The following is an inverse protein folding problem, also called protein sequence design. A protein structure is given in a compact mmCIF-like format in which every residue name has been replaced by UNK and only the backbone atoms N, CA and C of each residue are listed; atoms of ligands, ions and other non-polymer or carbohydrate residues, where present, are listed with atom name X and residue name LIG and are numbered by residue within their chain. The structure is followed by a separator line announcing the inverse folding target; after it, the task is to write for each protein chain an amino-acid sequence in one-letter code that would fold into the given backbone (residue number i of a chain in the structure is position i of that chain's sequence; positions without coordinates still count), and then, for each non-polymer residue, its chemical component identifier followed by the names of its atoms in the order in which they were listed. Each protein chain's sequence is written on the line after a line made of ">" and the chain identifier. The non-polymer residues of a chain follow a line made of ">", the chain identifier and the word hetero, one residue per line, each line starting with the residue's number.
data_IF_441869555725
#
_entry.id   IF_441869555725
#
_cell.length_a   1.000
_cell.length_b   1.000
_cell.length_c   1.000
_cell.angle_alpha   90.00
_cell.angle_beta   90.00
_cell.angle_gamma   90.00
#
_symmetry.space_group_name_H-M   'P 1'
#
loop_
_entity.id
_entity.type
_entity.pdbx_description
1 polymer ?
#
# COMPACT_ATOMS: atom_id res chain seq x y z
N UNK A 1 32.22 4.22 33.69
CA UNK A 1 32.40 2.69 33.71
C UNK A 1 33.14 2.03 33.24
N UNK A 2 33.85 0.88 33.42
CA UNK A 2 35.17 0.34 33.00
C UNK A 2 34.80 -1.63 31.82
N UNK A 3 34.94 -1.39 31.18
CA UNK A 3 34.31 -2.84 30.17
C UNK A 3 35.21 -4.46 30.48
N UNK A 4 34.58 -4.90 31.65
CA UNK A 4 35.08 -6.33 31.60
C UNK A 4 34.97 -7.66 30.34
N UNK A 5 35.86 -8.48 30.60
CA UNK A 5 35.52 -9.76 30.00
C UNK A 5 34.37 -10.65 31.13
N UNK A 6 33.44 -11.04 30.57
CA UNK A 6 32.82 -12.02 31.64
C UNK A 6 33.47 -13.35 31.91
N UNK A 7 32.84 -14.10 33.27
CA UNK A 7 33.21 -15.29 33.46
C UNK A 7 32.86 -16.22 32.62
N UNK A 8 33.48 -17.15 32.01
CA UNK A 8 32.65 -18.16 31.45
C UNK A 8 31.33 -18.59 31.65
N UNK A 9 30.99 -18.57 32.80
CA UNK A 9 30.42 -19.41 33.61
C UNK A 9 28.89 -18.38 33.22
N UNK A 10 29.12 -17.05 33.26
CA UNK A 10 28.45 -15.46 32.97
C UNK A 10 27.98 -15.07 31.50
N UNK A 11 28.69 -15.54 30.54
CA UNK A 11 28.18 -15.46 29.12
C UNK A 11 27.17 -16.00 28.85
N UNK A 12 26.43 -14.84 28.19
CA UNK A 12 24.95 -14.92 27.36
C UNK A 12 25.50 -15.30 25.82
N UNK A 13 25.50 -16.40 25.34
CA UNK A 13 25.68 -16.75 24.25
C UNK A 13 24.76 -15.84 23.01
N UNK A 14 23.48 -15.62 23.25
CA UNK A 14 22.41 -14.74 22.33
C UNK A 14 22.15 -13.98 22.74
N UNK A 15 22.55 -13.10 23.29
CA UNK A 15 22.86 -12.39 23.73
C UNK A 15 23.97 -10.97 23.02
N UNK A 16 23.50 -9.85 22.02
CA UNK A 16 24.91 -9.24 21.79
C UNK A 16 25.02 -8.27 22.79
N UNK A 17 26.99 -8.32 22.98
CA UNK A 17 27.91 -8.36 24.42
C UNK A 17 27.16 -9.02 25.27
N UNK A 18 27.20 -10.50 24.83
CA UNK A 18 26.57 -11.51 26.14
C UNK A 18 27.83 -11.78 27.07
N UNK A 19 28.93 -11.16 26.02
CA UNK A 19 30.47 -11.99 26.29
C UNK A 19 30.82 -10.99 27.65
N UNK A 20 30.68 -10.13 27.61
CA UNK A 20 31.39 -8.34 28.21
C UNK A 20 30.03 -7.45 29.55
N UNK A 21 30.61 -7.32 30.55
CA UNK A 21 29.91 -6.55 31.56
C UNK A 21 30.24 -5.33 31.17
N UNK A 22 29.98 -4.14 32.01
CA UNK A 22 29.89 -2.95 32.46
C UNK A 22 30.22 -2.50 34.03
N UNK A 23 30.93 -2.30 34.48
CA UNK A 23 31.79 -2.23 35.86
C UNK A 23 31.62 -0.75 36.37
N UNK A 24 30.21 -0.10 37.15
CA UNK A 24 30.21 1.13 37.05
C UNK A 24 30.85 2.05 38.07
N UNK A 25 30.97 2.82 37.72
CA UNK A 25 32.60 3.79 38.53
C UNK A 25 31.85 4.84 38.97
N UNK A 26 30.47 5.42 38.26
CA UNK A 26 29.78 6.26 38.62
C UNK A 26 28.29 6.62 37.60
N UNK A 27 27.26 6.65 38.37
CA UNK A 27 26.15 6.63 38.00
C UNK A 27 24.92 7.96 37.52
N UNK A 28 24.74 8.77 37.09
CA UNK A 28 24.08 10.53 36.83
C UNK A 28 22.67 9.95 36.13
N UNK A 29 21.90 10.18 37.15
CA UNK A 29 20.32 9.80 36.48
C UNK A 29 19.96 11.10 35.81
N UNK A 30 19.92 11.35 34.18
CA UNK A 30 19.52 12.66 33.26
C UNK A 30 18.64 12.68 33.20
N UNK A 31 17.28 11.78 33.63
CA UNK A 31 15.70 11.59 33.38
C UNK A 31 14.99 10.63 34.49
N UNK A 32 14.51 10.95 34.97
CA UNK A 32 13.50 9.59 35.74
C UNK A 32 12.77 9.32 35.31
N UNK A 33 12.06 8.17 35.55
CA UNK A 33 11.23 7.52 34.63
C UNK A 33 10.46 6.82 35.67
N UNK A 34 9.04 6.77 35.29
CA UNK A 34 7.83 6.58 36.15
C UNK A 34 7.84 4.77 35.89
N UNK A 35 6.97 4.26 36.70
CA UNK A 35 7.10 2.36 36.34
C UNK A 35 6.45 2.13 34.65
N UNK A 36 7.17 1.92 33.92
CA UNK A 36 6.36 1.14 32.57
C UNK A 36 4.95 0.59 32.57
N UNK A 37 4.17 1.13 32.08
CA UNK A 37 2.36 0.19 31.87
C UNK A 37 2.80 -0.99 31.72
N UNK A 38 3.49 -1.86 30.95
CA UNK A 38 3.84 -3.12 30.83
C UNK A 38 5.65 -3.41 31.04
N UNK A 39 5.74 -4.97 30.66
CA UNK A 39 7.26 -5.20 30.55
C UNK A 39 7.52 -5.24 29.12
N UNK A 40 8.61 -4.42 28.63
CA UNK A 40 9.13 -4.61 27.27
C UNK A 40 10.44 -5.31 27.26
N UNK A 41 10.88 -6.54 27.90
CA UNK A 41 11.61 -7.54 27.67
C UNK A 41 11.03 -9.20 26.54
N UNK A 42 9.47 -9.08 26.64
CA UNK A 42 9.37 -10.03 26.15
C UNK A 42 8.78 -9.72 24.18
N UNK A 43 8.18 -9.99 24.22
CA UNK A 43 7.85 -10.26 21.86
C UNK A 43 6.44 -8.44 22.30
N UNK A 44 5.32 -8.85 23.46
CA UNK A 44 4.48 -8.29 23.40
C UNK A 44 2.93 -8.92 23.10
N UNK A 45 3.24 -10.42 22.51
CA UNK A 45 1.66 -10.51 22.21
C UNK A 45 1.02 -11.15 23.42
N UNK A 46 1.78 -11.45 24.51
CA UNK A 46 0.85 -11.62 25.64
C UNK A 46 0.05 -10.36 26.15
N UNK A 47 0.29 -9.12 25.78
CA UNK A 47 -0.17 -7.79 26.22
C UNK A 47 -1.61 -7.25 25.06
N UNK A 48 -2.52 -6.85 25.63
CA UNK A 48 -3.54 -6.04 24.97
C UNK A 48 -3.02 -5.18 24.17
N UNK A 49 -3.37 -5.23 22.68
CA UNK A 49 -3.42 -4.23 21.60
C UNK A 49 -3.57 -2.98 22.02
N UNK A 50 -4.68 -2.71 22.46
CA UNK A 50 -5.12 -1.14 22.64
C UNK A 50 -3.78 -0.98 23.80
N UNK A 51 -3.22 -1.09 24.50
CA UNK A 51 -2.60 -1.00 25.92
C UNK A 51 -1.21 -0.35 24.93
N UNK A 52 -0.46 -1.53 24.06
CA UNK A 52 0.09 -1.19 23.48
C UNK A 52 0.30 -0.44 22.58
N UNK A 53 -1.04 0.36 21.72
CA UNK A 53 -0.80 1.36 21.12
C UNK A 53 -1.03 2.76 22.01
N UNK A 54 -1.67 2.37 23.11
CA UNK A 54 -1.58 3.66 24.15
C UNK A 54 -0.44 4.26 24.40
N UNK A 55 0.36 3.24 25.30
CA UNK A 55 2.29 3.23 24.87
C UNK A 55 3.07 3.00 23.92
N UNK A 56 2.51 3.41 23.03
CA UNK A 56 3.30 2.52 21.72
C UNK A 56 4.78 2.93 21.71
N UNK A 57 5.01 4.61 22.37
CA UNK A 57 6.25 4.61 22.35
C UNK A 57 7.32 3.92 23.63
N UNK A 58 6.63 3.21 24.78
CA UNK A 58 7.31 1.79 25.25
C UNK A 58 7.24 0.41 24.41
N UNK A 59 6.29 0.57 23.93
CA UNK A 59 6.30 -1.15 22.53
C UNK A 59 7.01 -0.65 21.75
N UNK A 60 7.56 0.38 21.28
CA UNK A 60 8.48 0.10 19.88
C UNK A 60 9.65 -0.06 20.84
N UNK A 61 10.11 -0.12 22.23
CA UNK A 61 11.37 -0.67 22.76
C UNK A 61 12.15 -1.79 22.48
N UNK A 62 10.67 -2.67 22.14
CA UNK A 62 11.01 -4.03 22.04
C UNK A 62 11.86 -4.29 20.80
N UNK A 63 13.02 -5.26 21.13
CA UNK A 63 13.59 -6.45 19.84
C UNK A 63 12.92 -6.46 18.78
N UNK A 64 11.72 -7.03 18.95
CA UNK A 64 10.97 -7.48 17.93
C UNK A 64 10.43 -5.91 17.06
N UNK A 65 9.65 -5.22 17.49
CA UNK A 65 9.25 -3.71 16.78
C UNK A 65 10.33 -3.00 16.40
N UNK A 66 11.67 -3.26 16.91
CA UNK A 66 12.61 -2.32 16.19
C UNK A 66 13.40 -2.70 15.04
N UNK A 67 13.49 -4.35 14.93
CA UNK A 67 13.26 -5.19 14.05
C UNK A 67 12.61 -4.71 12.82
N UNK A 68 11.69 -4.95 12.92
CA UNK A 68 10.36 -4.50 12.17
C UNK A 68 10.53 -3.63 11.62
N UNK A 69 10.93 -2.54 12.19
CA UNK A 69 10.89 -0.67 11.37
C UNK A 69 11.86 -0.66 11.18
N UNK A 70 13.33 -1.68 11.45
CA UNK A 70 14.42 -1.23 10.50
C UNK A 70 14.72 -1.98 9.58
N UNK A 71 13.83 -2.96 9.41
CA UNK A 71 14.11 -3.74 7.98
C UNK A 71 12.82 -2.77 7.12
N UNK A 72 11.93 -2.57 7.58
CA UNK A 72 11.15 -1.67 6.55
C UNK A 72 11.95 -0.61 5.84
N UNK A 73 12.67 0.16 7.10
CA UNK A 73 13.38 1.08 6.40
C UNK A 73 14.82 0.81 5.48
N UNK A 74 15.53 -0.38 5.81
CA UNK A 74 15.98 -1.38 5.23
C UNK A 74 15.67 -1.27 3.50
N UNK A 75 14.13 -2.34 3.51
CA UNK A 75 13.63 -2.60 2.40
C UNK A 75 13.34 -1.35 1.89
N UNK A 76 12.84 -0.28 1.61
CA UNK A 76 12.57 0.85 1.08
C UNK A 76 13.54 1.51 0.26
N UNK A 77 15.00 1.51 1.27
CA UNK A 77 16.10 2.00 0.87
C UNK A 77 16.19 0.97 -0.24
N UNK A 78 16.69 -0.10 -0.22
CA UNK A 78 16.68 -0.79 -1.42
C UNK A 78 15.76 -0.63 -2.55
N UNK A 79 14.39 -0.64 -2.37
CA UNK A 79 13.97 -0.80 -3.41
C UNK A 79 14.14 1.05 -4.00
N UNK A 80 14.42 2.19 -3.27
CA UNK A 80 15.09 3.41 -4.40
C UNK A 80 16.59 3.31 -5.09
N UNK A 81 17.41 2.53 -4.38
CA UNK A 81 18.13 1.88 -4.85
C UNK A 81 18.50 1.05 -6.10
N UNK A 82 17.63 0.43 -6.23
CA UNK A 82 17.24 -0.52 -7.38
C UNK A 82 16.10 0.25 -8.47
N UNK A 83 15.57 0.94 -7.95
CA UNK A 83 14.97 1.40 -8.97
C UNK A 83 15.66 2.89 -9.48
N UNK A 84 16.32 3.24 -8.82
CA UNK A 84 17.29 4.47 -9.56
C UNK A 84 18.12 3.83 -10.40
N UNK A 85 19.17 2.11 -10.26
CA UNK A 85 19.50 2.20 -11.44
C UNK A 85 19.21 1.93 -12.78
N UNK A 86 17.61 1.40 -12.20
CA UNK A 86 17.04 1.32 -13.60
C UNK A 86 16.23 2.27 -13.98
N UNK A 87 16.63 3.36 -13.57
CA UNK A 87 17.13 5.01 -13.92
C UNK A 87 15.17 4.93 -13.60
N UNK A 88 14.44 4.82 -13.24
CA UNK A 88 13.03 5.50 -12.44
C UNK A 88 13.93 6.75 -11.20
N UNK A 89 12.67 7.96 -11.92
CA UNK A 89 13.13 9.55 -11.16
C UNK A 89 11.87 8.70 -10.16
N UNK A 90 12.45 9.08 -8.72
CA UNK A 90 11.06 9.31 -7.43
C UNK A 90 10.87 10.76 -7.66
N UNK A 91 8.99 11.11 -7.45
CA UNK A 91 8.55 12.05 -8.18
C UNK A 91 7.03 12.21 -6.93
N UNK A 92 7.42 12.82 -6.00
CA UNK A 92 5.94 13.40 -4.82
C UNK A 92 5.32 14.09 -5.33
N UNK A 93 3.65 13.22 -4.81
CA UNK A 93 2.70 14.02 -5.63
C UNK A 93 1.87 14.55 -4.76
N UNK A 94 1.14 15.54 -5.29
CA UNK A 94 0.17 15.95 -3.93
C UNK A 94 -0.89 15.53 -2.97
N UNK A 95 -0.74 15.95 -1.40
CA UNK A 95 -1.32 15.09 -0.65
C UNK A 95 -2.56 15.94 -0.23
N UNK A 96 -2.76 17.20 -0.65
CA UNK A 96 -3.83 17.83 -0.81
C UNK A 96 -4.39 18.22 -2.40
N UNK A 97 -5.50 17.16 -2.50
CA UNK A 97 -6.11 16.98 -4.11
C UNK A 97 -7.54 17.16 -4.24
N UNK A 98 -7.71 16.75 -5.25
CA UNK A 98 -9.88 16.49 -5.43
C UNK A 98 -10.03 14.93 -5.15
N UNK A 99 -11.16 15.10 -4.52
CA UNK A 99 -12.04 14.05 -4.64
C UNK A 99 -11.89 13.16 -5.80
N UNK A 100 -11.60 11.92 -5.77
CA UNK A 100 -11.35 11.10 -7.26
C UNK A 100 -12.37 9.52 -7.12
N UNK A 101 -13.31 9.16 -8.13
CA UNK A 101 -14.03 7.93 -7.25
C UNK A 101 -12.94 6.43 -7.57
N UNK A 102 -12.07 6.72 -6.97
CA UNK A 102 -11.41 5.51 -7.20
C UNK A 102 -11.30 4.05 -5.99
N UNK A 103 -12.78 4.28 -5.61
CA UNK A 103 -13.25 2.60 -5.23
C UNK A 103 -13.31 2.69 -3.37
N UNK A 104 -12.66 3.35 -2.86
CA UNK A 104 -12.92 3.93 -1.44
C UNK A 104 -13.32 5.19 -1.31
N UNK A 105 -14.12 5.82 0.01
CA UNK A 105 -14.14 6.86 0.49
C UNK A 105 -12.96 7.52 0.60
N UNK A 106 -13.51 8.81 0.03
CA UNK A 106 -12.14 9.69 0.34
C UNK A 106 -12.18 10.35 2.16
N UNK A 107 -10.84 10.74 2.72
CA UNK A 107 -11.04 11.81 3.98
C UNK A 107 -10.86 13.66 2.90
N UNK A 108 -11.67 13.96 3.89
CA UNK A 108 -11.33 15.55 3.44
C UNK A 108 -11.05 16.18 4.27
N UNK A 109 -9.82 17.39 4.01
CA UNK A 109 -10.09 18.49 4.88
C UNK A 109 -10.56 19.62 4.21
N UNK A 110 -11.33 20.33 4.82
CA UNK A 110 -11.91 21.68 4.85
C UNK A 110 -10.78 23.32 3.89
N UNK A 111 -10.95 23.85 2.53
CA UNK A 111 -10.38 24.94 2.58
C UNK A 111 -10.82 26.09 3.49
N UNK A 112 -9.60 26.60 4.22
CA UNK A 112 -9.91 28.36 4.90
C UNK A 112 -10.29 29.07 4.22
N UNK A 113 -9.04 29.06 2.86
CA UNK A 113 -9.31 30.43 1.91
C UNK A 113 -10.95 30.44 0.74
N UNK A 114 -10.93 29.28 0.59
CA UNK A 114 -12.18 28.44 -0.12
C UNK A 114 -13.49 28.44 0.51
N UNK A 115 -13.97 28.77 1.64
CA UNK A 115 -15.33 28.24 2.13
C UNK A 115 -16.29 27.86 1.53
N UNK A 116 -16.45 26.43 2.12
CA UNK A 116 -17.47 25.64 1.59
C UNK A 116 -16.98 24.12 0.29
N UNK A 117 -15.35 24.64 0.37
CA UNK A 117 -14.50 23.64 -0.67
C UNK A 117 -13.41 22.80 -0.06
N UNK A 118 -13.34 21.37 -0.24
CA UNK A 118 -12.57 20.63 0.75
C UNK A 118 -11.61 20.16 -0.38
N UNK A 119 -10.36 20.00 0.21
CA UNK A 119 -9.63 19.15 -0.37
C UNK A 119 -9.85 18.01 0.00
N UNK A 120 -9.29 16.55 -0.92
CA UNK A 120 -9.31 15.33 -0.57
C UNK A 120 -7.96 14.69 -0.20
N UNK A 121 -7.51 13.88 0.79
CA UNK A 121 -6.39 12.74 0.72
C UNK A 121 -6.57 11.94 -0.16
N UNK A 122 -4.80 11.76 -1.10
CA UNK A 122 -5.19 11.08 -1.91
C UNK A 122 -5.21 9.16 -1.64
N UNK A 123 -6.47 8.66 -2.12
CA UNK A 123 -6.13 7.05 -2.26
C UNK A 123 -4.67 6.43 -2.86
N UNK A 124 -4.64 7.17 -3.83
CA UNK A 124 -3.39 6.49 -4.57
C UNK A 124 -2.83 7.89 -5.39
N UNK A 125 -1.62 7.66 -5.85
CA UNK A 125 -1.32 8.61 -6.78
C UNK A 125 -1.78 8.33 -8.08
N UNK A 126 -3.08 7.56 -8.52
CA UNK A 126 -2.87 7.22 -9.86
C UNK A 126 -2.85 8.20 -10.87
N UNK A 127 -3.75 9.19 -10.59
CA UNK A 127 -4.31 10.18 -11.94
C UNK A 127 -2.67 10.76 -12.11
N UNK A 128 -2.05 11.15 -11.06
CA UNK A 128 -0.86 12.07 -10.99
C UNK A 128 0.44 11.20 -11.84
N UNK A 129 0.74 9.89 -11.56
CA UNK A 129 1.58 9.05 -12.40
C UNK A 129 1.18 9.05 -13.68
N UNK A 130 0.13 8.80 -14.00
CA UNK A 130 -0.56 8.88 -15.72
C UNK A 130 -0.07 10.56 -16.51
N UNK A 131 -0.15 11.12 -15.59
CA UNK A 131 -0.24 13.14 -16.07
C UNK A 131 1.63 13.36 -16.39
N UNK A 132 1.98 12.21 -15.05
CA UNK A 132 3.61 12.41 -15.42
C UNK A 132 4.14 11.68 -16.74
N UNK A 133 3.54 10.30 -16.82
CA UNK A 133 3.97 9.51 -18.72
C UNK A 133 3.54 10.83 -19.86
N UNK A 134 2.41 11.71 -19.42
CA UNK A 134 2.29 12.55 -20.39
C UNK A 134 3.44 14.02 -20.24
N UNK A 135 3.94 13.91 -19.29
CA UNK A 135 4.82 14.90 -19.35
C UNK A 135 6.29 14.47 -19.34
N UNK A 136 6.26 13.35 -20.20
CA UNK A 136 7.30 12.94 -20.56
C UNK A 136 7.99 12.22 -19.82
N UNK A 137 8.07 12.10 -18.33
CA UNK A 137 8.84 11.16 -17.11
C UNK A 137 8.14 9.75 -17.90
N UNK A 138 9.41 9.05 -17.85
CA UNK A 138 9.21 7.81 -18.78
C UNK A 138 9.28 6.46 -17.93
N UNK A 139 9.92 6.81 -16.69
CA UNK A 139 9.76 5.84 -15.39
C UNK A 139 9.92 6.65 -14.25
N UNK A 140 8.47 6.44 -13.67
CA UNK A 140 8.66 6.91 -12.35
C UNK A 140 8.42 6.12 -11.30
N UNK A 141 8.59 6.41 -10.09
CA UNK A 141 7.93 6.07 -8.34
C UNK A 141 8.09 6.77 -7.84
N UNK A 142 7.37 6.41 -6.38
CA UNK A 142 6.88 7.17 -5.04
C UNK A 142 7.05 6.00 -4.11
N UNK A 143 7.31 6.42 -2.93
CA UNK A 143 6.78 5.83 -1.63
C UNK A 143 5.99 6.77 -1.13
N UNK A 144 5.09 6.33 -1.70
CA UNK A 144 3.66 7.11 -1.64
C UNK A 144 2.48 7.29 -0.27
N UNK A 145 2.37 8.03 0.36
CA UNK A 145 1.15 8.01 1.57
C UNK A 145 0.09 7.65 1.08
N UNK A 146 -0.70 7.08 1.22
CA UNK A 146 -1.94 6.38 0.65
C UNK A 146 -2.96 6.53 1.97
N UNK A 147 -4.12 7.15 1.65
CA UNK A 147 -5.46 7.47 2.71
C UNK A 147 -6.79 6.37 2.03
N UNK A 148 -7.42 5.98 2.92
CA UNK A 148 -8.79 4.89 2.71
C UNK A 148 -9.27 5.40 3.55
N UNK A 149 -11.20 5.56 3.56
CA UNK A 149 -11.81 5.70 4.60
C UNK A 149 -12.63 4.57 4.51
N UNK A 150 -12.61 3.18 4.74
CA UNK A 150 -12.62 2.17 4.79
C UNK A 150 -12.63 1.27 6.01
N UNK A 151 -13.22 0.03 5.85
CA UNK A 151 -13.07 -0.64 7.49
C UNK A 151 -11.69 -1.03 7.48
N UNK A 152 -11.28 -1.04 8.66
CA UNK A 152 -9.94 -1.32 9.38
C UNK A 152 -9.70 -3.07 9.64
N UNK A 153 -8.86 -3.70 9.18
CA UNK A 153 -8.69 -5.15 9.42
C UNK A 153 -7.35 -5.47 9.83
N UNK A 154 -6.89 -6.36 9.72
CA UNK A 154 -5.42 -7.21 10.46
C UNK A 154 -4.36 -6.40 9.07
N UNK A 155 -4.86 -6.40 7.94
CA UNK A 155 -3.99 -6.23 6.54
C UNK A 155 -4.50 -4.81 5.90
N UNK A 156 -5.32 -4.04 7.26
CA UNK A 156 -5.74 -2.39 6.32
C UNK A 156 -5.85 -2.01 7.82
N UNK A 157 -5.16 -0.50 7.21
CA UNK A 157 -4.99 1.02 7.87
C UNK A 157 -5.45 1.97 6.61
N UNK A 158 -6.56 2.97 8.01
CA UNK A 158 -6.65 3.96 7.24
C UNK A 158 -5.76 5.03 6.29
N UNK A 159 -4.81 5.25 6.90
CA UNK A 159 -3.95 5.43 6.50
C UNK A 159 -2.74 4.06 6.02
N UNK A 160 -1.93 4.23 5.08
CA UNK A 160 -0.92 3.46 4.71
C UNK A 160 0.21 3.78 3.68
N UNK A 161 1.62 3.01 2.92
CA UNK A 161 2.30 3.14 1.92
C UNK A 161 2.11 1.95 1.15
N UNK A 162 2.43 2.78 -0.27
CA UNK A 162 2.87 2.13 -1.23
C UNK A 162 4.06 2.42 -1.93
N UNK A 163 4.76 1.60 -2.29
CA UNK A 163 5.84 1.67 -3.45
C UNK A 163 4.97 1.48 -4.90
N UNK A 164 4.71 2.70 -5.45
CA UNK A 164 3.91 3.09 -6.52
C UNK A 164 4.84 3.00 -7.95
N UNK A 165 4.43 2.93 -9.01
CA UNK A 165 5.86 3.38 -10.05
C UNK A 165 4.65 2.91 -11.54
N UNK A 166 5.12 4.03 -12.37
CA UNK A 166 4.82 3.58 -13.31
C UNK A 166 5.49 4.04 -14.49
N UNK A 167 5.51 3.27 -15.79
CA UNK A 167 6.28 3.21 -16.94
C UNK A 167 6.05 3.51 -18.01
N UNK A 168 6.50 4.13 -19.17
CA UNK A 168 6.17 3.97 -20.72
C UNK A 168 6.50 3.58 -21.85
N UNK A 169 5.75 2.95 -22.90
CA UNK A 169 6.17 2.68 -23.94
C UNK A 169 6.62 0.75 -23.13
N UNK A 170 6.11 0.64 -22.62
CA UNK A 170 5.64 -0.97 -21.85
C UNK A 170 4.69 -1.52 -21.92
N UNK A 171 4.42 -3.05 -22.40
CA UNK A 171 3.48 -4.26 -21.74
C UNK A 171 3.60 -4.52 -20.75
N UNK A 172 2.69 -5.44 -20.87
CA UNK A 172 2.52 -5.86 -19.27
C UNK A 172 3.36 -6.89 -18.71
N UNK A 173 4.13 -7.96 -19.61
CA UNK A 173 5.07 -8.41 -19.07
C UNK A 173 6.68 -7.92 -18.75
N UNK A 174 6.73 -6.51 -19.41
CA UNK A 174 7.99 -5.72 -19.09
C UNK A 174 7.50 -5.09 -17.71
N UNK A 175 6.47 -4.46 -17.05
CA UNK A 175 6.06 -4.25 -15.83
C UNK A 175 6.19 -5.09 -14.70
N UNK A 176 5.74 -6.78 -15.14
CA UNK A 176 5.83 -7.73 -14.10
C UNK A 176 7.18 -7.89 -14.22
N UNK A 177 7.87 -8.44 -15.16
CA UNK A 177 9.42 -8.82 -15.39
C UNK A 177 10.40 -8.07 -14.05
N UNK A 178 9.68 -6.83 -14.46
CA UNK A 178 11.02 -5.70 -13.09
C UNK A 178 10.34 -5.78 -11.62
N UNK A 179 9.37 -5.80 -11.82
CA UNK A 179 8.31 -5.92 -10.36
C UNK A 179 8.87 -7.43 -9.36
N UNK A 180 9.19 -8.17 -10.40
CA UNK A 180 9.56 -9.97 -9.88
C UNK A 180 11.18 -9.59 -9.61
N UNK A 181 11.78 -9.24 -10.67
CA UNK A 181 13.23 -9.18 -10.46
C UNK A 181 13.18 -8.37 -8.93
N UNK A 182 12.99 -7.20 -8.92
CA UNK A 182 12.99 -6.65 -7.47
C UNK A 182 12.80 -7.20 -6.67
N UNK A 183 11.24 -7.79 -6.49
CA UNK A 183 10.89 -9.26 -5.09
C UNK A 183 12.04 -10.22 -4.90
N UNK A 184 12.61 -10.68 -5.64
CA UNK A 184 13.43 -11.83 -6.05
C UNK A 184 14.60 -11.41 -5.15
N UNK A 185 14.94 -10.30 -5.68
CA UNK A 185 16.39 -9.67 -5.35
C UNK A 185 16.20 -9.21 -3.83
N UNK A 186 15.00 -8.59 -3.08
CA UNK A 186 14.25 -8.28 -2.18
C UNK A 186 14.59 -9.25 -1.13
N UNK A 187 14.18 -10.09 -1.39
CA UNK A 187 13.70 -11.71 -0.87
C UNK A 187 15.79 -12.13 -0.70
N UNK A 188 16.13 -12.34 -1.55
CA UNK A 188 18.08 -13.05 -1.61
C UNK A 188 18.49 -12.01 -0.84
N UNK A 189 18.64 -10.80 -0.86
CA UNK A 189 19.58 -10.08 -0.18
C UNK A 189 19.22 -9.21 0.99
N UNK A 190 17.83 -9.41 1.86
CA UNK A 190 17.07 -8.60 2.85
C UNK A 190 16.81 -9.55 3.60
N UNK A 191 16.52 -11.08 3.25
CA UNK A 191 15.97 -12.39 3.82
C UNK A 191 16.38 -13.19 3.77
N UNK A 192 17.85 -13.53 3.61
CA UNK A 192 18.31 -14.79 3.43
C UNK A 192 17.77 -16.38 4.08
N UNK A 193 17.02 -15.99 5.01
CA UNK A 193 16.23 -17.00 6.05
C UNK A 193 15.28 -17.54 5.11
N UNK A 194 14.57 -16.82 3.92
CA UNK A 194 13.44 -16.93 3.29
C UNK A 194 13.87 -17.68 2.33
N UNK A 195 12.67 -18.30 1.52
CA UNK A 195 13.02 -19.61 0.15
C UNK A 195 12.03 -19.03 -0.54
N UNK A 196 12.11 -18.79 -1.61
CA UNK A 196 11.32 -18.58 -3.30
C UNK A 196 10.88 -19.91 -3.29
N UNK A 197 9.93 -20.58 -3.41
CA UNK A 197 8.94 -21.48 -3.68
C UNK A 197 9.71 -22.31 -5.47
N UNK A 198 9.36 -20.90 -6.05
CA UNK A 198 9.54 -20.88 -7.31
C UNK A 198 9.61 -19.40 -7.98
N UNK A 199 10.53 -19.81 -9.29
CA UNK A 199 11.23 -18.27 -9.97
C UNK A 199 11.70 -19.10 -11.77
N UNK A 200 11.17 -18.39 -12.16
CA UNK A 200 9.58 -17.34 -12.20
C UNK A 200 8.48 -17.45 -11.76
N UNK A 201 8.16 -16.37 -11.20
CA UNK A 201 6.63 -16.64 -10.39
C UNK A 201 5.69 -17.03 -11.55
N UNK A 202 4.97 -17.86 -11.14
CA UNK A 202 3.84 -18.64 -11.75
C UNK A 202 2.56 -17.66 -11.83
N UNK A 203 2.33 -17.80 -13.48
CA UNK A 203 1.22 -16.79 -14.00
C UNK A 203 -0.39 -17.66 -13.52
N UNK A 204 -1.13 -17.54 -13.13
CA UNK A 204 -2.70 -17.80 -12.83
C UNK A 204 -3.94 -16.69 -13.55
N UNK A 205 -4.60 -17.41 -14.33
CA UNK A 205 -5.83 -16.52 -14.76
C UNK A 205 -6.73 -15.99 -13.21
N UNK A 206 -7.40 -15.16 -13.87
CA UNK A 206 -8.29 -15.20 -12.94
C UNK A 206 -9.67 -16.08 -12.29
N UNK A 207 -10.13 -16.47 -13.54
CA UNK A 207 -10.58 -17.73 -13.79
C UNK A 207 -10.17 -18.93 -13.20
N UNK A 208 -9.19 -19.53 -13.13
CA UNK A 208 -8.25 -20.92 -12.59
C UNK A 208 -7.57 -20.14 -11.24
N UNK A 209 -7.64 -18.76 -11.01
CA UNK A 209 -7.85 -18.61 -9.46
C UNK A 209 -9.40 -18.84 -8.37
N UNK A 210 -10.04 -18.44 -9.52
CA UNK A 210 -11.54 -18.49 -8.70
C UNK A 210 -11.66 -19.68 -8.64
N UNK A 211 -11.93 -21.07 -9.87
CA UNK A 211 -12.01 -21.82 -9.88
C UNK A 211 -11.37 -22.68 -8.88
N UNK A 212 -10.33 -23.11 -8.58
CA UNK A 212 -9.24 -23.85 -8.04
C UNK A 212 -9.39 -23.28 -6.52
N UNK A 213 -9.23 -21.72 -6.16
CA UNK A 213 -8.76 -21.75 -4.67
C UNK A 213 -10.32 -20.93 -4.32
N UNK A 214 -10.89 -20.03 -5.15
CA UNK A 214 -12.27 -19.67 -4.25
C UNK A 214 -11.80 -18.43 -4.51
N UNK A 215 -11.32 -17.81 -4.54
CA UNK A 215 -10.34 -16.48 -5.15
C UNK A 215 -9.59 -15.76 -5.73
N UNK A 216 -9.22 -14.54 -5.79
CA UNK A 216 -8.15 -14.25 -6.53
C UNK A 216 -6.94 -14.00 -5.98
N UNK A 217 -6.77 -14.62 -5.26
CA UNK A 217 -5.51 -14.50 -4.05
C UNK A 217 -4.85 -15.99 -3.54
N UNK A 218 -5.06 -16.51 -4.29
CA UNK A 218 -5.06 -18.05 -4.27
C UNK A 218 -3.26 -18.01 -3.54
N UNK A 219 -3.30 -19.14 -2.11
CA UNK A 219 -2.22 -19.33 -1.86
C UNK A 219 -2.01 -20.59 -2.01
N UNK A 220 -0.77 -20.63 -2.87
CA UNK A 220 -0.08 -21.72 -3.67
C UNK A 220 0.93 -22.25 -2.85
N UNK A 221 1.17 -22.28 -2.32
CA UNK A 221 2.55 -22.90 -0.85
C UNK A 221 2.02 -24.19 -1.01
N UNK A 222 3.42 -25.17 -1.26
CA UNK A 222 3.48 -26.56 -1.11
C UNK A 222 3.15 -26.85 0.54
N UNK A 223 3.91 -26.25 1.27
CA UNK A 223 3.72 -26.45 3.04
C UNK A 223 3.24 -25.05 3.31
N UNK A 224 1.99 -25.39 3.63
CA UNK A 224 1.83 -23.91 4.48
C UNK A 224 2.07 -23.08 6.48
N UNK A 225 2.77 -24.19 6.43
CA UNK A 225 3.48 -24.46 8.13
C UNK A 225 4.98 -23.83 8.04
N UNK A 226 5.44 -23.84 6.66
CA UNK A 226 6.76 -23.43 6.94
C UNK A 226 6.79 -21.30 6.55
N UNK A 227 7.23 -21.48 7.88
CA UNK A 227 7.25 -19.89 7.68
C UNK A 227 8.54 -18.99 6.56
N UNK A 228 8.93 -19.93 6.28
CA UNK A 228 10.20 -19.55 5.64
C UNK A 228 9.94 -19.64 4.26
N UNK A 229 8.89 -20.28 3.93
CA UNK A 229 8.67 -20.77 2.57
C UNK A 229 7.48 -19.21 1.68
N UNK A 230 8.28 -18.78 0.82
CA UNK A 230 7.49 -17.73 -0.19
C UNK A 230 7.14 -17.82 -1.19
N UNK A 231 5.77 -17.97 -1.64
CA UNK A 231 5.05 -18.61 -2.72
C UNK A 231 4.46 -17.61 -3.72
N UNK A 232 5.14 -16.75 -4.15
CA UNK A 232 4.50 -15.47 -5.26
C UNK A 232 3.81 -16.35 -6.18
N UNK A 233 2.86 -15.46 -6.70
CA UNK A 233 2.39 -15.64 -8.11
C UNK A 233 1.79 -14.67 -8.27
N UNK A 234 1.50 -14.05 -9.84
CA UNK A 234 1.00 -13.07 -10.28
C UNK A 234 -0.68 -14.15 -11.18
N UNK A 235 -1.57 -13.30 -10.80
CA UNK A 235 -2.75 -12.91 -10.87
C UNK A 235 -3.25 -12.28 -12.26
N UNK A 236 -4.25 -12.84 -13.07
CA UNK A 236 -4.14 -11.98 -14.50
C UNK A 236 -5.16 -12.23 -15.24
N UNK A 237 -5.58 -11.49 -16.18
CA UNK A 237 -6.66 -11.40 -16.70
C UNK A 237 -8.17 -11.42 -15.88
N UNK A 238 -8.15 -10.12 -15.43
CA UNK A 238 -9.30 -10.28 -14.81
C UNK A 238 -10.61 -9.30 -15.61
N UNK A 239 -11.89 -9.69 -15.01
CA UNK A 239 -13.03 -9.30 -16.02
C UNK A 239 -12.65 -7.49 -15.34
N UNK A 240 -13.44 -6.61 -16.73
CA UNK A 240 -13.57 -5.66 -16.48
C UNK A 240 -14.55 -4.86 -16.08
N UNK A 241 -15.55 -5.87 -15.94
CA UNK A 241 -16.58 -5.25 -15.37
C UNK A 241 -17.34 -6.45 -14.54
N UNK A 242 -18.24 -5.74 -13.82
CA UNK A 242 -19.18 -6.79 -13.12
C UNK A 242 -20.70 -5.93 -12.73
N UNK A 243 -21.47 -6.64 -12.23
CA UNK A 243 -23.29 -6.55 -12.53
C UNK A 243 -22.99 -5.49 -11.01
N UNK A 244 -23.92 -5.00 -10.73
CA UNK A 244 -23.92 -3.93 -9.67
C UNK A 244 -25.34 -4.54 -9.03
N UNK A 245 -25.85 -4.43 -7.76
CA UNK A 245 -27.40 -4.80 -7.47
C UNK A 245 -28.65 -4.63 -8.16
N UNK A 246 -28.54 -3.46 -8.75
CA UNK A 246 -29.44 -2.37 -9.56
C UNK A 246 -28.94 -2.69 -10.51
N UNK A 247 -28.49 -4.03 -11.33
CA UNK A 247 -28.62 -3.56 -12.34
C UNK A 247 -27.98 -3.06 -13.30
N UNK A 248 -26.63 -2.50 -13.04
CA UNK A 248 -25.69 -1.76 -13.76
C UNK A 248 -24.46 -2.36 -13.78
N UNK A 249 -23.73 -1.71 -14.41
CA UNK A 249 -22.28 -2.28 -14.31
C UNK A 249 -21.14 -0.99 -13.71
N UNK A 250 -20.20 -1.71 -12.88
CA UNK A 250 -19.58 -1.07 -12.15
C UNK A 250 -17.79 -1.74 -12.52
N UNK A 251 -16.79 -1.04 -12.60
CA UNK A 251 -15.49 -2.00 -12.44
C UNK A 251 -15.06 -2.97 -11.66
N UNK A 252 -14.43 -4.09 -12.03
CA UNK A 252 -13.97 -5.00 -10.65
C UNK A 252 -12.93 -4.70 -9.84
N UNK A 253 -11.79 -3.22 -10.56
CA UNK A 253 -10.39 -3.12 -9.67
C UNK A 253 -10.65 -1.40 -9.83
N UNK A 254 -10.59 -1.06 -11.01
CA UNK A 254 -10.16 0.16 -11.36
C UNK A 254 -10.63 0.77 -12.72
N UNK A 255 -10.68 1.99 -12.80
CA UNK A 255 -11.67 1.76 -14.37
C UNK A 255 -10.39 2.88 -15.05
N UNK A 256 -9.09 2.31 -14.63
CA UNK A 256 -8.10 3.24 -15.63
C UNK A 256 -7.68 1.80 -16.54
N UNK A 257 -7.78 0.81 -15.97
CA UNK A 257 -7.05 -0.33 -16.74
C UNK A 257 -8.03 -0.53 -18.52
N UNK A 258 -6.79 -0.66 -19.25
CA UNK A 258 -7.01 -1.15 -20.90
C UNK A 258 -7.97 -2.46 -20.95
N UNK A 259 -9.06 -2.34 -21.78
CA UNK A 259 -8.93 -3.54 -22.11
C UNK A 259 -7.93 -4.56 -22.89
N UNK A 260 -8.24 -5.56 -22.96
CA UNK A 260 -7.48 -6.45 -23.65
C UNK A 260 -7.09 -6.43 -25.33
N UNK A 261 -6.51 -6.42 -26.06
CA UNK A 261 -6.25 -5.79 -27.59
C UNK A 261 -7.71 -6.55 -28.00
N UNK A 262 -8.01 -7.83 -27.90
CA UNK A 262 -8.64 -8.70 -28.81
C UNK A 262 -10.47 -8.07 -28.00
N UNK A 263 -10.31 -7.32 -27.05
CA UNK A 263 -11.62 -7.01 -26.03
C UNK A 263 -11.87 -5.57 -26.41
N UNK A 264 -10.93 -4.54 -27.17
CA UNK A 264 -10.78 -3.48 -27.06
C UNK A 264 -11.92 -2.43 -28.39
N UNK A 265 -12.48 -3.70 -29.30
CA UNK A 265 -13.97 -2.97 -29.97
C UNK A 265 -14.97 -3.69 -29.40
N UNK A 266 -15.20 -4.52 -28.13
CA UNK A 266 -16.59 -4.81 -28.00
C UNK A 266 -16.53 -3.44 -26.18
N UNK A 267 -15.19 -2.90 -25.76
CA UNK A 267 -15.39 -1.54 -25.32
C UNK A 267 -16.21 -0.32 -25.68
N UNK A 268 -15.64 -0.39 -27.48
CA UNK A 268 -15.72 0.78 -27.85
C UNK A 268 -17.21 0.87 -28.51
N UNK A 269 -17.82 -0.40 -28.91
CA UNK A 269 -18.80 -0.57 -29.11
C UNK A 269 -20.18 -0.83 -28.03
N UNK A 270 -19.57 -1.01 -26.65
CA UNK A 270 -20.21 -1.37 -26.01
C UNK A 270 -21.10 -2.34 -26.02
N UNK A 271 -20.21 -3.47 -26.83
CA UNK A 271 -20.87 -4.84 -26.70
C UNK A 271 -20.35 -6.39 -25.29
N UNK A 272 -20.91 -6.90 -25.63
CA UNK A 272 -20.39 -8.10 -24.76
C UNK A 272 -19.41 -7.73 -23.09
N UNK A 273 -19.88 -6.66 -22.41
CA UNK A 273 -19.85 -5.90 -21.64
C UNK A 273 -18.91 -7.04 -20.25
N UNK A 274 -19.83 -8.03 -20.04
CA UNK A 274 -19.39 -8.76 -19.40
C UNK A 274 -18.33 -9.49 -19.22
N UNK A 275 -17.93 -9.57 -20.46
CA UNK A 275 -16.96 -10.61 -20.99
C UNK A 275 -15.64 -10.20 -21.39
N UNK A 276 -15.56 -8.51 -21.21
CA UNK A 276 -14.45 -8.24 -21.92
C UNK A 276 -13.13 -8.47 -20.41
N UNK A 277 -12.17 -8.72 -20.94
CA UNK A 277 -10.96 -8.75 -19.74
C UNK A 277 -10.19 -7.53 -19.68
N UNK A 278 -9.14 -7.47 -18.84
CA UNK A 278 -8.56 -6.44 -18.45
C UNK A 278 -7.39 -7.04 -18.98
N UNK A 279 -6.26 -5.74 -18.80
CA UNK A 279 -4.46 -6.45 -18.61
C UNK A 279 -4.11 -5.79 -17.49
N UNK A 280 -5.32 -6.29 -16.45
CA UNK A 280 -4.65 -6.37 -15.21
C UNK A 280 -3.92 -7.23 -14.44
N UNK A 281 -2.85 -7.13 -13.54
CA UNK A 281 -2.46 -7.81 -13.36
C UNK A 281 -2.13 -7.70 -11.70
N UNK A 282 -2.52 -8.71 -10.64
CA UNK A 282 -1.95 -8.58 -9.61
C UNK A 282 -0.92 -9.99 -8.49
N UNK A 283 -0.02 -9.11 -7.79
CA UNK A 283 1.27 -9.67 -7.28
C UNK A 283 0.78 -10.46 -6.02
N UNK A 284 0.63 -12.08 -5.71
CA UNK A 284 0.44 -12.60 -4.93
C UNK A 284 1.11 -13.23 -3.92
N UNK A 285 1.15 -12.97 -2.46
CA UNK A 285 1.92 -13.50 -1.75
C UNK A 285 1.62 -14.95 -1.04
N UNK A 286 1.68 -15.62 -0.43
CA UNK A 286 1.05 -16.90 0.36
C UNK A 286 -0.19 -16.42 0.65
N UNK A 287 -1.14 -16.12 -0.49
CA UNK A 287 -2.58 -15.96 -0.11
C UNK A 287 -3.20 -14.42 0.17
N UNK A 288 -2.00 -13.79 -0.14
CA UNK A 288 -2.29 -12.14 0.13
C UNK A 288 -2.23 -11.34 -1.11
N UNK A 289 -2.81 -10.75 -1.77
CA UNK A 289 -2.28 -9.44 -2.54
C UNK A 289 -1.59 -8.07 -1.96
N UNK A 290 -0.25 -8.47 -2.45
CA UNK A 290 0.94 -7.21 -2.38
C UNK A 290 1.00 -6.09 -3.29
N UNK A 291 0.25 -6.54 -4.17
CA UNK A 291 -0.05 -5.01 -5.21
C UNK A 291 -0.40 -5.71 -6.32
N UNK A 292 -1.25 -4.64 -7.02
CA UNK A 292 -1.62 -3.98 -8.30
C UNK A 292 -1.34 -3.32 -9.38
N UNK A 293 -1.78 -3.72 -11.02
CA UNK A 293 -1.32 -2.46 -11.73
C UNK A 293 -2.04 -3.19 -13.01
N UNK A 294 -1.46 -2.12 -14.30
CA UNK A 294 -2.13 -2.71 -15.56
C UNK A 294 -1.62 -2.02 -16.10
N UNK A 295 -1.68 -1.89 -17.71
CA UNK A 295 -1.56 -1.40 -18.75
C UNK A 295 -2.47 -0.54 -18.82
N UNK A 296 -2.39 1.26 -18.70
CA UNK A 296 -3.33 1.81 -18.64
C UNK A 296 -4.04 1.87 -20.12
N UNK A 297 -5.26 2.48 -19.54
CA UNK A 297 -6.44 2.75 -20.96
C UNK A 297 -5.24 4.84 -21.17
N UNK A 298 -5.09 4.77 -21.95
CA UNK A 298 -4.12 6.07 -21.88
C UNK A 298 -4.76 6.57 -23.31
N UNK A 299 -5.62 6.55 -24.00
CA UNK A 299 -6.65 6.74 -25.05
C UNK A 299 -8.08 7.30 -24.21
N UNK A 300 -8.66 8.73 -24.44
CA UNK A 300 -9.64 9.94 -23.55
C UNK A 300 -10.38 8.75 -24.09
N UNK A 301 -11.09 8.66 -25.63
CA UNK A 301 -12.11 8.01 -26.23
C UNK A 301 -12.46 6.74 -25.21
N UNK A 302 -11.85 5.68 -25.58
CA UNK A 302 -11.75 4.58 -24.82
C UNK A 302 -11.82 4.36 -22.83
N UNK A 303 -11.13 5.50 -22.61
CA UNK A 303 -11.44 5.55 -21.11
C UNK A 303 -12.78 6.45 -21.03
N UNK A 304 -13.16 7.31 -21.64
CA UNK A 304 -14.19 8.00 -21.52
C UNK A 304 -15.90 6.59 -21.83
N UNK A 305 -15.88 5.86 -22.86
CA UNK A 305 -16.41 4.75 -22.82
C UNK A 305 -16.31 3.90 -21.43
N UNK A 306 -15.28 3.77 -20.86
CA UNK A 306 -15.50 2.69 -19.92
C UNK A 306 -16.85 3.43 -18.26
N UNK A 307 -16.56 5.06 -18.16
CA UNK A 307 -17.07 5.71 -17.53
C UNK A 307 -18.98 5.69 -18.07
N UNK A 308 -19.01 5.62 -19.67
CA UNK A 308 -20.49 5.63 -20.07
C UNK A 308 -20.93 4.19 -20.00
N UNK A 309 -20.57 3.14 -19.68
CA UNK A 309 -20.76 2.10 -19.53
C UNK A 309 -21.45 2.04 -18.27
N UNK A 310 -20.25 2.26 -17.14
CA UNK A 310 -20.95 2.56 -15.43
C UNK A 310 -21.90 3.55 -15.77
N UNK A 311 -22.65 4.11 -16.45
CA UNK A 311 -23.76 4.84 -16.31
C UNK A 311 -23.50 6.53 -15.90
N UNK A 312 -22.27 6.92 -15.51
CA UNK A 312 -21.73 8.37 -15.86
C UNK A 312 -22.37 9.57 -16.57
N UNK A 313 -23.30 10.56 -16.07
CA UNK A 313 -23.35 11.34 -17.59
C UNK A 313 -22.41 12.10 -17.82
N UNK A 314 -22.40 12.60 -19.17
CA UNK A 314 -20.92 13.41 -19.70
C UNK A 314 -20.55 14.56 -18.83
N UNK A 315 -21.70 15.42 -18.17
CA UNK A 315 -21.19 16.46 -16.99
C UNK A 315 -20.49 15.97 -16.06
N UNK A 316 -20.61 14.81 -15.87
CA UNK A 316 -19.81 14.13 -14.51
C UNK A 316 -18.90 13.64 -14.67
N UNK A 317 -18.54 12.72 -16.10
CA UNK A 317 -17.53 12.53 -16.43
C UNK A 317 -16.22 14.08 -16.60
N UNK A 318 -16.71 14.69 -17.09
CA UNK A 318 -15.86 16.00 -17.48
C UNK A 318 -15.10 17.07 -16.13
N UNK A 319 -16.65 16.85 -15.05
CA UNK A 319 -16.44 17.12 -13.71
C UNK A 319 -15.10 16.36 -12.91
N UNK A 320 -15.12 14.86 -13.23
CA UNK A 320 -14.27 14.23 -12.04
C UNK A 320 -13.03 14.17 -13.01
N UNK A 321 -13.35 13.72 -14.75
CA UNK A 321 -12.21 13.25 -15.25
C UNK A 321 -11.21 14.50 -16.40
N UNK A 322 -11.97 15.09 -16.75
CA UNK A 322 -12.24 16.21 -17.76
C UNK A 322 -10.40 16.66 -17.88
N UNK A 323 -9.90 16.98 -16.55
CA UNK A 323 -8.73 17.55 -16.81
C UNK A 323 -7.81 16.16 -17.37
N UNK A 324 -7.61 14.97 -16.76
CA UNK A 324 -7.11 13.78 -17.76
C UNK A 324 -7.43 13.31 -18.61
N UNK A 325 -8.76 13.40 -19.20
CA UNK A 325 -9.25 13.15 -20.61
C UNK A 325 -8.39 14.39 -21.76
N UNK A 326 -8.19 15.74 -20.98
CA UNK A 326 -7.77 16.52 -22.16
C UNK A 326 -5.93 16.14 -22.17
N UNK A 327 -5.22 16.16 -20.77
CA UNK A 327 -4.17 15.05 -20.29
C UNK A 327 -3.72 14.26 -21.91
N UNK A 328 -4.00 12.94 -21.88
CA UNK A 328 -4.18 12.04 -22.24
C UNK A 328 -4.66 12.84 -23.92
N UNK A 329 -5.32 13.12 -24.27
CA UNK A 329 -5.40 13.77 -25.95
C UNK A 329 -4.42 15.12 -26.05
N UNK A 330 -3.14 14.96 -25.09
CA UNK A 330 -2.48 15.87 -25.57
C UNK A 330 -1.02 14.97 -26.22
N UNK A 331 -1.04 13.79 -26.49
CA UNK A 331 -0.47 12.71 -27.24
C UNK A 331 0.72 11.92 -25.74
N UNK A 332 -0.31 11.75 -24.92
CA UNK A 332 0.18 10.46 -23.51
C UNK A 332 0.21 9.19 -24.53
N UNK A 333 1.93 8.66 -24.08
CA UNK A 333 2.23 7.40 -24.36
C UNK A 333 1.70 6.53 -24.02
N UNK A 334 1.50 4.65 -24.72
CA UNK A 334 1.29 3.77 -23.99
C UNK A 334 2.32 3.53 -22.65
N UNK A 335 1.36 3.32 -21.33
CA UNK A 335 1.90 3.32 -20.25
C UNK A 335 1.16 2.33 -19.33
N UNK A 336 2.33 1.44 -18.08
CA UNK A 336 1.54 0.91 -17.58
C UNK A 336 2.23 0.92 -15.85
N UNK A 337 1.57 0.72 -14.87
CA UNK A 337 2.41 0.44 -13.43
C UNK A 337 1.93 -0.77 -12.53
N UNK A 338 2.66 -0.66 -11.31
CA UNK A 338 1.63 -1.30 -10.49
C UNK A 338 2.10 -0.36 -9.06
N UNK A 339 1.01 -0.82 -7.74
CA UNK A 339 0.99 -0.47 -6.51
C UNK A 339 1.81 -1.37 -5.77
N UNK A 340 2.54 -1.65 -4.35
CA UNK A 340 2.41 -2.64 -4.06
C UNK A 340 2.29 -2.09 -3.11
N UNK A 341 1.29 -2.51 -1.91
CA UNK A 341 0.89 -1.99 -0.10
C UNK A 341 2.51 -2.24 0.50
N UNK A 342 3.13 -1.65 0.89
CA UNK A 342 4.63 -2.08 1.39
C UNK A 342 4.53 -2.61 2.80
N UNK A 343 3.43 -1.70 3.58
CA UNK A 343 2.92 -2.34 4.86
C UNK A 343 2.58 -4.03 5.10
N UNK A 344 2.01 -4.23 3.96
CA UNK A 344 1.54 -6.00 4.04
C UNK A 344 2.88 -6.66 3.22
N UNK A 345 3.32 -5.76 2.50
CA UNK A 345 4.78 -7.01 1.78
C UNK A 345 6.02 -7.48 3.34
N UNK A 346 6.17 -6.00 4.08
CA UNK A 346 6.72 -5.91 5.25
C UNK A 346 6.38 -7.07 6.64
N UNK A 347 4.85 -6.92 6.51
CA UNK A 347 4.39 -7.80 7.38
C UNK A 347 4.26 -9.66 7.44
N UNK A 348 4.17 -9.68 5.94
CA UNK A 348 4.45 -11.17 5.52
C UNK A 348 6.00 -11.87 5.60
N UNK A 349 6.77 -10.85 5.23
CA UNK A 349 8.70 -10.85 4.81
C UNK A 349 8.81 -11.32 6.54
N UNK A 350 8.36 -10.49 7.83
CA UNK A 350 8.56 -10.88 9.06
C UNK A 350 7.54 -11.57 9.73
N UNK A 351 6.72 -12.41 8.83
CA UNK A 351 5.58 -13.29 9.55
C UNK A 351 5.05 -12.37 10.64
N UNK A 352 4.90 -11.43 10.50
CA UNK A 352 3.74 -10.37 11.68
C UNK A 352 2.14 -11.20 11.27
N UNK A 353 1.56 -10.95 12.46
CA UNK A 353 -0.23 -11.30 12.31
C UNK A 353 -1.00 -9.96 11.33
N UNK A 354 -0.14 -8.65 11.97
CA UNK A 354 -0.93 -7.86 11.68
C UNK A 354 0.09 -6.97 11.20
N UNK A 355 -0.45 -6.22 10.11
CA UNK A 355 0.49 -4.66 9.60
C UNK A 355 0.86 -4.06 10.57
N UNK A 356 -0.07 -3.86 11.85
CA UNK A 356 0.33 -2.75 12.94
C UNK A 356 1.47 -3.27 13.65
N UNK A 357 2.13 -4.33 13.26
CA UNK A 357 3.80 -4.34 14.03
C UNK A 357 4.50 -3.72 13.25
N UNK A 358 4.12 -3.25 11.97
CA UNK A 358 5.10 -3.10 10.97
C UNK A 358 5.23 -1.39 10.21
N UNK A 359 4.20 -0.84 11.34
CA UNK A 359 4.17 0.26 11.13
C UNK A 359 4.27 1.13 12.89
N UNK A 360 5.26 2.23 12.75
CA UNK A 360 5.74 2.56 13.97
C UNK A 360 4.30 3.33 14.69
N UNK A 361 3.78 3.75 14.19
CA UNK A 361 2.30 4.28 14.93
C UNK A 361 1.12 4.48 14.16
N UNK A 362 0.82 2.97 14.43
CA UNK A 362 -0.73 2.33 13.62
C UNK A 362 -1.58 2.68 14.00
N UNK A 363 -2.96 2.96 14.07
CA UNK A 363 -4.16 3.19 14.15
C UNK A 363 -4.71 1.64 14.87
N UNK A 364 -5.89 1.64 16.00
CA UNK A 364 -6.80 0.57 16.30
C UNK A 364 -7.62 0.29 15.35
N UNK A 365 -8.06 -1.39 15.37
CA UNK A 365 -8.94 -1.33 14.78
C UNK A 365 -10.41 -0.94 14.07
N UNK A 366 -10.95 0.54 14.75
CA UNK A 366 -11.66 1.21 15.23
C UNK A 366 -11.28 2.51 14.22
N UNK A 367 -9.63 2.42 13.28
CA UNK A 367 -8.93 3.46 13.06
C UNK A 367 -8.71 4.84 14.28
N UNK A 368 -8.73 4.55 15.20
CA UNK A 368 -7.91 5.56 16.14
C UNK A 368 -6.78 5.37 16.69
N UNK A 369 -5.91 6.74 16.87
CA UNK A 369 -5.15 6.99 17.84
C UNK A 369 -5.00 7.22 19.05
N UNK A 370 -4.76 5.63 19.85
CA UNK A 370 -4.90 5.65 21.40
C UNK A 370 -3.93 7.01 22.27
N UNK A 371 -2.31 6.69 21.62
CA UNK A 371 -1.38 8.01 21.85
C UNK A 371 -1.83 9.30 21.87
N UNK A 372 -1.84 9.65 20.34
CA UNK A 372 -2.52 10.92 20.28
C UNK A 372 -4.03 11.58 20.58
N UNK A 373 -5.03 10.40 20.70
CA UNK A 373 -6.42 10.70 21.14
C UNK A 373 -6.76 11.38 19.36
N UNK A 374 -6.87 10.81 18.55
CA UNK A 374 -7.34 11.01 17.16
C UNK A 374 -8.56 9.95 16.89
N UNK A 375 -8.99 10.80 15.80
CA UNK A 375 -9.74 11.73 15.97
C UNK A 375 -9.96 12.65 17.13
N UNK A 376 -9.58 13.92 17.36
CA UNK A 376 -10.54 14.82 18.06
C UNK A 376 -11.25 16.24 17.78
N UNK A 377 -12.15 16.53 18.57
CA UNK A 377 -12.71 18.18 18.45
C UNK A 377 -11.69 18.59 18.00
N UNK A 378 -11.85 20.02 16.85
CA UNK A 378 -11.43 21.16 16.87
C UNK A 378 -12.45 22.41 17.68
N UNK A 379 -11.47 23.33 17.76
CA UNK A 379 -12.32 24.75 18.09
C UNK A 379 -12.67 25.41 17.58
N UNK A 380 -14.30 25.97 18.29
CA UNK A 380 -15.02 27.01 17.55
C UNK A 380 -14.69 27.76 16.84
N UNK A 381 -14.02 28.81 17.48
CA UNK A 381 -12.94 29.33 16.48
C UNK A 381 -12.44 29.41 15.09
N UNK A 382 -11.82 27.77 15.20
CA UNK A 382 -11.20 27.16 13.78
C UNK A 382 -12.44 27.06 13.15
N UNK A 383 -13.99 26.39 13.47
CA UNK A 383 -15.07 26.03 12.82
C UNK A 383 -15.52 27.07 12.17
N UNK A 384 -15.93 28.34 12.64
CA UNK A 384 -16.11 29.47 12.25
C UNK A 384 -15.19 29.98 11.18
N UNK A 385 -13.94 29.81 11.53
CA UNK A 385 -12.67 30.10 10.39
C UNK A 385 -13.19 29.31 8.97
N UNK A 386 -13.60 28.47 8.87
CA UNK A 386 -13.67 27.10 7.85
C UNK A 386 -15.05 27.37 7.37
N UNK A 387 -15.92 27.76 8.14
CA UNK A 387 -17.57 28.21 7.87
C UNK A 387 -17.90 26.37 8.17
N UNK A 388 -17.99 26.02 9.46
CA UNK A 388 -17.98 24.70 9.04
C UNK A 388 -19.24 24.86 10.57
N UNK A 389 -20.40 24.35 10.56
CA UNK A 389 -21.33 24.23 11.58
C UNK A 389 -21.57 22.80 11.84
N UNK A 390 -21.38 22.50 13.01
CA UNK A 390 -21.85 20.56 13.40
C UNK A 390 -22.72 20.78 14.16
N UNK A 391 -23.77 19.46 13.72
CA UNK A 391 -24.92 19.54 13.88
C UNK A 391 -24.79 18.81 14.98
N UNK A 392 -25.44 19.30 16.35
CA UNK A 392 -25.61 18.77 17.60
C UNK A 392 -26.15 17.60 16.91
N UNK A 393 -25.92 15.91 17.97
CA UNK A 393 -26.30 14.91 18.40
C UNK A 393 -27.39 15.43 18.49
N UNK A 394 -28.34 14.44 18.00
CA UNK A 394 -29.71 14.05 18.75
C UNK A 394 -29.65 13.46 19.94
#
# INVERSE_FOLDING_TARGET
>A
GIVNKRPERMIVANELNGSIELELKGLEVLNEATTPAFDIRSDGHEIGEEVRLTHRYLDLRRPRMQKNIRIRHKLIQYVRNFLDTEHFTEIETPILTKSTPEGARDYVVPSRLEQGHFYALPQSPQQYKQLLMTAGFEKYFQIARCFRDEDTRSDRQPEFTQMDLEMSFVDRDDVMTINEKLLIDIVTNLFPEKKLQQVPFPRITYKEAMEKYGNDRPDIRVDKNDPHLLAFCWVIDFPFFEKTEEGGWTFTHNPFSAAQPEHAPWLMNKENIGDILTTQYDIVLNGFEIGGGSIRNHQPEALKKVFEIMGYPEEQIEANFGHMLRALGSGTPPHGGIAWGLDRLVTLLQNEVSIREVIAFAKTGEGKDLMMSSPSSIADKQLKELGIELKKKK
#
